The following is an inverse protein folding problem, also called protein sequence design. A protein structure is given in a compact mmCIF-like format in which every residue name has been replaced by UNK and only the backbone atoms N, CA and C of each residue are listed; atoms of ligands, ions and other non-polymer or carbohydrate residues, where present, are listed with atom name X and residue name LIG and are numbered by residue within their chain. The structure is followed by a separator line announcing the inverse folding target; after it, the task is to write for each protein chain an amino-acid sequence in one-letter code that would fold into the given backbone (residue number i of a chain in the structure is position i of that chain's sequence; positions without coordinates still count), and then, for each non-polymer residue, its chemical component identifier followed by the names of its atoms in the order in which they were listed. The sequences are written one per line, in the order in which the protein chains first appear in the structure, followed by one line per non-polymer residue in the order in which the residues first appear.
data_IF_799045915168
#
_entry.id   IF_799045915168
#
_cell.length_a   1.000
_cell.length_b   1.000
_cell.length_c   1.000
_cell.angle_alpha   90.00
_cell.angle_beta   90.00
_cell.angle_gamma   90.00
#
_symmetry.space_group_name_H-M   'P 1'
#
loop_
_entity.id
_entity.type
_entity.pdbx_description
1 polymer ?
#
# COMPACT_ATOMS: atom_id res chain seq x y z
N UNK A 1 4.32 1.16 1.37
CA UNK A 1 2.57 1.16 1.18
C UNK A 1 2.57 2.87 1.34
N UNK A 2 1.69 3.37 0.25
CA UNK A 2 1.45 4.81 0.17
C UNK A 2 0.09 5.18 0.63
N UNK A 3 -0.19 5.57 2.16
CA UNK A 3 -1.60 5.84 2.61
C UNK A 3 -1.62 7.19 1.98
N UNK A 4 -2.25 7.59 0.30
CA UNK A 4 -2.21 8.99 0.22
C UNK A 4 -3.72 9.59 0.62
N UNK A 5 -4.63 8.41 0.47
CA UNK A 5 -6.37 8.73 0.99
C UNK A 5 -6.07 9.06 2.47
N UNK A 6 -5.38 8.51 3.42
CA UNK A 6 -4.99 8.95 5.12
C UNK A 6 -3.78 10.21 5.13
N UNK A 7 -3.45 10.54 4.45
CA UNK A 7 -2.42 11.92 4.34
C UNK A 7 -3.45 13.24 3.99
N UNK A 8 -4.43 12.63 3.00
CA UNK A 8 -5.16 13.72 2.03
C UNK A 8 -6.13 14.02 3.22
N UNK A 9 -6.54 13.64 4.93
CA UNK A 9 -7.53 13.66 5.33
C UNK A 9 -7.91 14.77 5.97
N UNK A 10 -9.45 15.64 5.44
CA UNK A 10 -9.68 17.40 6.00
C UNK A 10 -9.09 17.18 7.80
N UNK A 11 -9.17 16.01 8.44
CA UNK A 11 -8.67 16.33 9.75
C UNK A 11 -7.38 16.71 9.77
N UNK A 12 -6.63 16.33 8.83
CA UNK A 12 -4.88 16.89 8.93
C UNK A 12 -4.60 18.41 8.29
N UNK A 13 -5.20 18.46 7.92
CA UNK A 13 -5.11 19.35 6.43
C UNK A 13 -4.51 20.65 7.39
N UNK A 14 -4.41 21.40 8.29
CA UNK A 14 -3.37 22.22 8.78
C UNK A 14 -2.72 21.87 9.60
N UNK A 15 -2.03 20.56 9.82
CA UNK A 15 -1.04 19.80 10.42
C UNK A 15 0.21 20.26 9.95
N UNK A 16 1.71 20.29 10.65
CA UNK A 16 2.87 20.48 9.62
C UNK A 16 2.84 18.71 9.15
N UNK A 17 3.37 19.01 7.93
CA UNK A 17 3.67 17.66 7.40
C UNK A 17 4.16 16.70 8.20
N UNK A 18 5.75 16.56 9.31
CA UNK A 18 6.05 15.95 9.49
C UNK A 18 4.73 15.09 10.87
N UNK A 19 4.14 15.93 11.54
CA UNK A 19 3.28 15.65 12.38
C UNK A 19 2.09 14.85 11.92
N UNK A 20 1.78 14.97 10.25
CA UNK A 20 0.83 14.26 9.74
C UNK A 20 1.33 12.80 9.56
N UNK A 21 2.59 12.47 9.09
CA UNK A 21 3.26 11.56 8.34
C UNK A 21 3.29 10.76 10.21
N UNK A 22 3.70 11.41 11.30
CA UNK A 22 3.67 11.02 12.46
C UNK A 22 2.22 9.94 13.26
N UNK A 23 1.62 11.24 12.57
CA UNK A 23 -0.08 10.91 13.07
C UNK A 23 -0.51 9.53 12.40
N UNK A 24 -0.56 9.41 10.87
CA UNK A 24 -0.93 8.64 9.99
C UNK A 24 -0.12 6.97 10.00
N UNK A 25 1.25 7.48 10.43
CA UNK A 25 1.76 6.48 10.79
C UNK A 25 1.42 5.43 12.28
N UNK A 26 1.17 6.09 13.21
CA UNK A 26 0.94 6.11 14.38
C UNK A 26 -0.28 5.18 14.49
N UNK A 27 -1.48 5.52 13.51
CA UNK A 27 -2.86 5.02 13.36
C UNK A 27 -1.94 3.64 12.59
N UNK A 28 -1.60 3.54 11.67
CA UNK A 28 -1.11 2.24 10.85
C UNK A 28 -0.50 1.15 11.73
N UNK A 29 0.08 1.78 12.61
CA UNK A 29 0.85 0.45 13.33
C UNK A 29 0.08 0.09 14.69
N UNK A 30 -1.05 1.21 15.18
CA UNK A 30 -2.25 0.56 15.86
C UNK A 30 -2.69 -0.19 15.09
N UNK A 31 -3.50 -0.68 13.73
CA UNK A 31 -4.53 -1.13 12.86
C UNK A 31 -3.50 -2.41 12.39
N UNK A 32 -2.01 -2.19 12.49
CA UNK A 32 -1.36 -3.95 12.66
C UNK A 32 -0.98 -4.67 13.10
N UNK A 33 -1.52 -3.83 14.67
CA UNK A 33 -1.31 -4.63 15.49
C UNK A 33 -2.54 -5.27 15.73
N UNK A 34 -3.72 -4.94 15.51
CA UNK A 34 -4.90 -5.71 15.32
C UNK A 34 -5.34 -6.57 14.08
N UNK A 35 -4.59 -6.25 12.82
CA UNK A 35 -4.46 -6.98 11.72
C UNK A 35 -3.29 -6.83 11.05
N UNK A 36 -2.60 -8.34 11.50
CA UNK A 36 -1.06 -8.28 11.56
C UNK A 36 -0.86 -8.48 9.65
N UNK A 37 0.11 -8.13 8.88
CA UNK A 37 0.13 -8.44 7.94
C UNK A 37 0.56 -9.23 7.24
N UNK A 38 -0.41 -10.63 6.62
CA UNK A 38 -0.76 -11.76 6.02
C UNK A 38 0.48 -11.56 4.67
N UNK A 39 1.81 -11.90 4.93
CA UNK A 39 2.82 -11.63 4.32
C UNK A 39 2.91 -12.54 2.64
N UNK A 40 2.22 -14.32 3.45
CA UNK A 40 1.86 -15.19 2.23
C UNK A 40 1.37 -14.87 1.45
N UNK A 41 -0.33 -13.98 1.86
CA UNK A 41 -0.98 -13.49 0.98
C UNK A 41 -0.40 -12.88 -0.16
N UNK A 42 0.37 -11.83 0.31
CA UNK A 42 0.84 -10.71 -0.60
C UNK A 42 1.97 -11.00 -1.35
N UNK A 43 2.58 -11.50 -1.21
CA UNK A 43 4.06 -12.54 -1.74
C UNK A 43 3.62 -13.30 -3.21
N UNK A 44 1.98 -14.12 -2.86
CA UNK A 44 1.36 -15.00 -3.75
C UNK A 44 0.74 -13.92 -4.62
N UNK A 45 0.24 -12.50 -4.05
CA UNK A 45 -0.73 -12.05 -5.14
C UNK A 45 0.48 -11.36 -5.87
N UNK A 46 1.65 -10.82 -5.45
CA UNK A 46 2.46 -9.94 -6.61
C UNK A 46 3.06 -11.52 -7.67
N UNK A 47 3.05 -12.45 -6.94
CA UNK A 47 3.61 -13.66 -8.11
C UNK A 47 2.31 -13.64 -9.10
N UNK A 48 1.40 -14.02 -8.63
CA UNK A 48 0.26 -14.20 -9.48
C UNK A 48 -0.13 -13.26 -10.43
N UNK A 49 0.02 -11.82 -9.92
CA UNK A 49 -0.45 -10.88 -10.57
C UNK A 49 0.77 -9.90 -11.51
N UNK A 50 1.72 -9.93 -10.78
CA UNK A 50 3.07 -9.64 -11.42
C UNK A 50 3.90 -10.86 -12.30
N UNK A 51 4.14 -12.05 -11.35
CA UNK A 51 4.98 -12.34 -11.31
C UNK A 51 4.68 -13.37 -13.04
N UNK A 52 3.28 -13.72 -13.05
CA UNK A 52 2.90 -14.77 -14.19
C UNK A 52 2.87 -14.00 -15.48
N UNK A 53 2.48 -12.91 -15.46
CA UNK A 53 2.17 -11.86 -16.57
C UNK A 53 3.90 -11.82 -17.40
N UNK A 54 4.96 -11.28 -16.03
CA UNK A 54 6.06 -10.69 -16.38
C UNK A 54 7.05 -12.07 -17.29
N UNK A 55 6.50 -13.10 -16.76
CA UNK A 55 7.20 -14.33 -17.37
C UNK A 55 6.82 -14.36 -18.62
N UNK A 56 5.52 -14.48 -19.09
CA UNK A 56 4.87 -14.56 -20.63
C UNK A 56 5.46 -13.11 -21.82
N UNK A 57 5.52 -12.02 -20.87
CA UNK A 57 6.68 -11.30 -21.41
C UNK A 57 7.96 -11.16 -21.84
N UNK A 58 8.67 -11.64 -20.90
CA UNK A 58 9.61 -12.53 -20.57
C UNK A 58 10.14 -13.26 -21.97
N UNK A 59 9.11 -14.09 -22.29
CA UNK A 59 9.47 -15.59 -23.27
C UNK A 59 8.59 -14.66 -24.43
N UNK A 60 7.78 -13.96 -24.81
CA UNK A 60 7.61 -13.54 -26.07
C UNK A 60 7.82 -11.99 -26.51
N UNK A 61 8.10 -10.92 -25.87
CA UNK A 61 8.59 -10.15 -25.92
C UNK A 61 10.36 -9.62 -25.83
N UNK A 62 10.64 -8.96 -24.68
CA UNK A 62 11.44 -8.61 -24.28
C UNK A 62 12.19 -8.54 -22.50
N UNK A 63 13.22 -8.64 -21.87
CA UNK A 63 13.52 -8.60 -20.90
C UNK A 63 12.89 -7.31 -20.00
N UNK A 64 13.38 -5.81 -20.89
CA UNK A 64 13.01 -4.84 -20.29
C UNK A 64 11.54 -4.64 -19.98
N UNK A 65 10.57 -5.03 -21.04
CA UNK A 65 9.68 -4.79 -21.04
C UNK A 65 8.63 -5.72 -19.67
N UNK A 66 9.31 -7.12 -19.61
CA UNK A 66 9.13 -8.01 -18.30
C UNK A 66 9.24 -7.10 -16.87
N UNK A 67 10.34 -6.66 -17.04
CA UNK A 67 10.85 -6.08 -15.73
C UNK A 67 10.00 -4.98 -14.96
N UNK A 68 9.75 -3.92 -16.51
CA UNK A 68 8.98 -3.03 -16.58
C UNK A 68 7.29 -2.98 -15.97
N UNK A 69 6.65 -3.67 -16.78
CA UNK A 69 5.78 -4.42 -16.23
C UNK A 69 5.40 -4.87 -14.61
N UNK A 70 6.54 -5.68 -14.20
CA UNK A 70 6.61 -6.42 -13.13
C UNK A 70 6.80 -5.63 -11.74
N UNK A 71 7.59 -4.38 -11.97
CA UNK A 71 7.66 -3.33 -11.43
C UNK A 71 6.55 -2.59 -11.28
N UNK A 72 5.45 -2.47 -12.27
CA UNK A 72 4.77 -0.92 -12.58
C UNK A 72 3.40 -2.13 -11.71
N UNK A 73 3.12 -3.73 -12.08
CA UNK A 73 2.36 -4.48 -11.18
C UNK A 73 2.31 -4.13 -9.91
N UNK A 74 3.51 -4.55 -9.40
CA UNK A 74 3.50 -4.80 -7.45
C UNK A 74 3.25 -3.28 -7.38
N UNK A 75 3.70 -1.82 -8.18
CA UNK A 75 3.44 -0.52 -7.62
C UNK A 75 2.02 -0.31 -7.51
N UNK A 76 0.89 -0.72 -8.70
CA UNK A 76 -0.34 -0.87 -8.40
C UNK A 76 -1.07 -1.86 -7.60
N UNK A 77 -0.17 -2.83 -7.17
CA UNK A 77 -0.63 -3.28 -6.21
C UNK A 77 -0.74 -3.07 -4.91
N UNK A 78 0.20 -2.67 -4.14
CA UNK A 78 1.07 -1.67 -3.25
C UNK A 78 0.01 -0.25 -3.09
N UNK A 79 -0.53 0.25 -4.35
CA UNK A 79 -1.45 1.31 -4.11
C UNK A 79 -2.73 0.42 -3.97
N UNK A 80 -3.64 -0.10 -4.23
CA UNK A 80 -4.83 -0.21 -4.47
C UNK A 80 -4.81 -1.43 -2.84
N UNK A 81 -3.59 -2.34 -2.86
CA UNK A 81 -4.14 -2.59 -1.42
C UNK A 81 -3.76 -1.65 0.28
N UNK A 82 -3.31 -0.16 -0.24
CA UNK A 82 -3.28 0.77 0.66
C UNK A 82 -4.38 1.42 0.53
N UNK A 83 -5.27 2.01 -0.13
CA UNK A 83 -6.17 2.37 -0.46
C UNK A 83 -7.60 1.11 0.05
N UNK A 84 -7.70 -0.13 -0.07
CA UNK A 84 -8.46 -0.63 0.47
C UNK A 84 -8.63 -0.81 2.03
N UNK A 85 -7.44 -1.06 2.42
CA UNK A 85 -6.65 -0.62 4.19
C UNK A 85 -6.81 0.26 4.78
N UNK A 86 -7.28 1.76 3.79
CA UNK A 86 -7.35 3.31 4.19
C UNK A 86 -8.46 3.22 4.82
N UNK A 87 -9.31 2.61 4.23
CA UNK A 87 -10.86 2.64 4.67
C UNK A 87 -11.05 2.18 6.74
N UNK A 88 -10.22 0.93 6.55
CA UNK A 88 -10.15 0.30 8.32
C UNK A 88 -9.44 1.13 9.08
N UNK A 89 -8.33 1.51 8.54
CA UNK A 89 -6.96 2.70 9.12
C UNK A 89 -7.49 3.88 9.83
N UNK A 90 -8.88 4.43 8.50
CA UNK A 90 -9.24 5.58 8.91
C UNK A 90 -10.44 5.60 10.74
N UNK A 91 -10.52 4.40 10.66
CA UNK A 91 -11.12 4.31 12.43
C UNK A 91 -9.92 4.45 13.55
N UNK A 92 -9.09 3.72 13.18
CA UNK A 92 -7.70 4.16 14.00
C UNK A 92 -7.27 5.44 14.05
N UNK A 93 -7.21 6.11 13.23
CA UNK A 93 -6.77 7.61 12.90
C UNK A 93 -7.65 8.61 14.10
N UNK A 94 -9.18 8.35 13.92
CA UNK A 94 -9.70 8.71 15.61
C UNK A 94 -9.28 8.53 16.64
N UNK A 95 -8.27 7.70 16.92
CA UNK A 95 -8.57 7.04 18.41
C UNK A 95 -6.40 7.39 18.29
N UNK A 96 -6.16 7.82 17.82
CA UNK A 96 -4.74 8.57 17.97
C UNK A 96 -4.92 10.30 17.39
N UNK A 97 -5.70 11.10 17.31
CA UNK A 97 -6.32 12.52 17.37
C UNK A 97 -7.23 12.57 18.53
N UNK A 98 -8.01 11.91 19.26
CA UNK A 98 -8.06 12.09 20.87
C UNK A 98 -6.91 12.14 21.76
#
# INVERSE_FOLDING_TARGET
MFYFKLYDDKRLKDLKHSKKIEIVNNAVKLYRKDKPLNITSRLLAMLIWGGIPAVVLFLVFSFGLAIGWFALSIFILEIKLANDESADVETYLNQVLE
#
